data_IF_491665641804
#
_entry.id   IF_491665641804
#
_cell.length_a   1.000
_cell.length_b   1.000
_cell.length_c   1.000
_cell.angle_alpha   90.00
_cell.angle_beta   90.00
_cell.angle_gamma   90.00
#
_symmetry.space_group_name_H-M   'P 1'
#
loop_
_entity.id
_entity.type
_entity.pdbx_description
1 polymer ?
#
# COMPACT_ATOMS: atom_id res chain seq x y z
N UNK A 1 -8.83 15.67 -5.31
CA UNK A 1 -7.80 14.64 -6.24
C UNK A 1 -8.16 14.75 -7.50
N UNK A 2 -9.21 13.99 -8.19
CA UNK A 2 -9.48 13.53 -9.88
C UNK A 2 -9.79 14.73 -10.17
N UNK A 3 -10.34 15.97 -9.88
CA UNK A 3 -10.76 17.44 -10.32
C UNK A 3 -9.09 18.44 -10.79
N UNK A 4 -8.26 17.99 -10.16
CA UNK A 4 -6.87 18.81 -9.87
C UNK A 4 -6.26 19.31 -11.30
N UNK A 5 -5.75 20.37 -11.58
CA UNK A 5 -5.42 20.14 -12.75
C UNK A 5 -4.11 19.96 -13.00
N UNK A 6 -3.32 19.34 -12.12
CA UNK A 6 -1.88 18.15 -12.19
C UNK A 6 -2.31 16.96 -12.82
N UNK A 7 -3.66 16.17 -12.04
CA UNK A 7 -4.28 15.17 -12.23
C UNK A 7 -4.51 15.00 -13.76
N UNK A 8 -4.82 16.33 -14.62
CA UNK A 8 -6.18 16.15 -16.22
C UNK A 8 -4.24 16.33 -17.06
N UNK A 9 -3.49 17.30 -16.44
CA UNK A 9 -2.06 17.21 -17.43
C UNK A 9 -1.50 16.23 -17.57
N UNK A 10 -0.99 15.31 -16.30
CA UNK A 10 -0.49 13.74 -16.13
C UNK A 10 -1.22 12.83 -17.12
N UNK A 11 -2.49 12.89 -16.77
CA UNK A 11 -3.38 11.88 -18.17
C UNK A 11 -2.91 12.43 -19.13
N UNK A 12 -3.02 13.70 -20.04
CA UNK A 12 -3.13 13.73 -20.88
C UNK A 12 -1.37 13.26 -21.91
N UNK A 13 -0.53 13.30 -21.14
CA UNK A 13 0.12 12.18 -21.63
C UNK A 13 0.39 10.61 -21.27
N UNK A 14 -0.51 10.21 -21.58
CA UNK A 14 -1.12 8.96 -21.14
C UNK A 14 0.20 8.32 -22.65
N UNK A 15 -0.05 8.76 -23.76
CA UNK A 15 0.13 7.89 -25.03
C UNK A 15 1.50 8.14 -25.06
N UNK A 16 2.41 8.88 -24.49
CA UNK A 16 3.87 8.86 -23.78
C UNK A 16 3.95 8.08 -23.24
N UNK A 17 3.54 7.91 -22.15
CA UNK A 17 3.40 6.68 -20.96
C UNK A 17 3.45 5.17 -21.87
N UNK A 18 2.35 5.06 -22.14
CA UNK A 18 2.22 3.97 -22.82
C UNK A 18 2.93 3.62 -24.45
N UNK A 19 3.62 4.25 -24.81
CA UNK A 19 4.62 4.55 -25.76
C UNK A 19 6.31 4.31 -25.46
N UNK A 20 6.65 4.82 -24.22
CA UNK A 20 7.50 4.84 -23.28
C UNK A 20 7.52 3.88 -22.05
N UNK A 21 6.94 3.86 -21.76
CA UNK A 21 7.33 3.08 -19.93
C UNK A 21 7.49 4.17 -19.46
N UNK A 22 7.81 5.52 -19.04
CA UNK A 22 8.30 6.39 -18.60
C UNK A 22 6.80 6.97 -17.89
N UNK A 23 6.45 7.52 -16.88
CA UNK A 23 5.76 8.54 -16.76
C UNK A 23 5.65 9.73 -16.87
N UNK A 24 4.20 10.33 -16.41
CA UNK A 24 4.49 11.63 -17.07
C UNK A 24 4.82 12.77 -16.35
N UNK A 25 4.99 12.38 -14.88
CA UNK A 25 5.59 12.95 -13.80
C UNK A 25 7.11 13.26 -14.48
N UNK A 26 8.27 12.19 -15.13
CA UNK A 26 9.12 12.57 -15.16
C UNK A 26 9.31 13.15 -16.45
N UNK A 27 8.31 13.16 -17.35
CA UNK A 27 7.96 13.64 -18.66
C UNK A 27 8.15 15.31 -18.24
N UNK A 28 6.85 15.91 -17.76
CA UNK A 28 6.25 17.09 -17.11
C UNK A 28 7.16 17.93 -16.55
N UNK A 29 7.84 17.20 -15.88
CA UNK A 29 8.35 17.78 -14.33
C UNK A 29 10.13 17.28 -13.97
N UNK A 30 10.49 16.14 -14.97
CA UNK A 30 11.94 15.68 -14.52
C UNK A 30 12.36 14.82 -13.40
N UNK A 31 11.05 14.51 -12.90
CA UNK A 31 11.11 13.82 -11.31
C UNK A 31 10.61 12.29 -11.55
N UNK A 32 11.54 11.19 -11.45
CA UNK A 32 10.76 10.13 -11.13
C UNK A 32 9.60 9.77 -10.59
N UNK A 33 10.37 10.46 -9.23
CA UNK A 33 9.44 10.14 -7.79
C UNK A 33 8.53 11.53 -7.62
N UNK A 34 7.14 10.68 -7.76
CA UNK A 34 5.97 11.32 -7.82
C UNK A 34 5.37 11.70 -6.37
N UNK A 35 5.83 11.24 -5.41
CA UNK A 35 5.67 11.46 -3.91
C UNK A 35 6.93 12.10 -3.19
N UNK A 36 7.81 12.59 -4.05
CA UNK A 36 8.43 13.54 -3.22
C UNK A 36 8.05 14.99 -4.13
N UNK A 37 7.72 15.12 -5.09
CA UNK A 37 6.71 16.41 -5.99
C UNK A 37 5.54 16.45 -5.23
N UNK A 38 4.76 15.32 -4.37
CA UNK A 38 3.45 15.62 -3.96
C UNK A 38 4.23 16.39 -2.24
N UNK A 39 5.09 16.10 -1.95
CA UNK A 39 5.78 16.59 -0.22
C UNK A 39 6.37 18.13 -1.05
N UNK A 40 6.71 18.39 -1.69
CA UNK A 40 7.38 19.64 -2.03
C UNK A 40 6.37 20.66 -2.50
N UNK A 41 4.77 20.11 -3.11
CA UNK A 41 3.99 21.04 -3.50
C UNK A 41 2.63 20.84 -2.14
N UNK A 42 3.10 21.66 -1.03
CA UNK A 42 2.16 21.89 0.04
C UNK A 42 0.32 21.83 -0.25
N UNK A 43 -0.24 22.30 -1.48
CA UNK A 43 -1.36 22.41 -1.97
C UNK A 43 -1.82 21.07 -2.54
N UNK A 44 -0.77 20.75 -3.70
CA UNK A 44 -1.13 19.27 -4.16
C UNK A 44 -1.13 18.06 -2.76
N UNK A 45 0.02 18.25 -1.92
CA UNK A 45 0.25 17.09 -0.82
C UNK A 45 -0.75 17.38 -0.01
N UNK A 46 -1.99 18.22 -0.06
CA UNK A 46 -2.87 17.99 0.84
C UNK A 46 -4.02 17.90 0.41
N UNK A 47 -4.47 18.24 -1.07
CA UNK A 47 -5.12 17.28 -1.61
C UNK A 47 -5.00 15.87 -2.36
N UNK A 48 -4.04 15.17 -1.87
CA UNK A 48 -3.96 13.96 -2.16
C UNK A 48 -3.71 12.95 -0.63
N UNK A 49 -3.03 14.07 0.06
CA UNK A 49 -3.25 12.87 1.27
C UNK A 49 -5.16 12.94 1.83
N UNK A 50 -5.32 13.93 1.36
CA UNK A 50 -7.49 14.04 1.54
C UNK A 50 -7.84 13.02 0.78
N UNK A 51 -7.45 12.54 -0.46
CA UNK A 51 -8.36 12.05 -1.54
C UNK A 51 -7.76 10.30 -0.93
N UNK A 52 -6.06 10.18 -0.12
CA UNK A 52 -5.55 9.23 0.00
C UNK A 52 -6.50 8.52 1.32
N UNK A 53 -7.07 9.18 2.44
CA UNK A 53 -7.71 9.38 3.49
C UNK A 53 -9.12 8.86 3.65
N UNK A 54 -9.86 9.50 2.58
CA UNK A 54 -11.26 9.01 1.63
C UNK A 54 -10.90 7.44 1.36
N UNK A 55 -9.80 6.93 0.86
CA UNK A 55 -9.91 5.43 0.02
C UNK A 55 -9.69 4.85 1.65
N UNK A 56 -8.69 5.22 2.27
CA UNK A 56 -8.43 4.41 3.23
C UNK A 56 -9.67 4.20 4.56
N UNK A 57 -11.19 4.80 4.66
CA UNK A 57 -11.43 4.48 5.02
C UNK A 57 -12.71 3.95 4.34
N UNK A 58 -12.61 3.70 3.41
CA UNK A 58 -13.93 3.05 2.48
C UNK A 58 -12.88 1.60 2.93
N UNK A 59 -11.77 1.23 2.42
CA UNK A 59 -11.34 -0.06 2.56
C UNK A 59 -11.12 -0.44 3.86
N UNK A 60 -10.66 0.23 5.29
CA UNK A 60 -10.72 -0.15 6.44
C UNK A 60 -11.45 -1.31 7.11
N UNK A 61 -12.73 -0.88 7.00
CA UNK A 61 -13.91 -1.71 7.54
C UNK A 61 -13.96 -2.73 6.65
N UNK A 62 -13.80 -2.77 5.42
CA UNK A 62 -13.85 -4.22 5.06
C UNK A 62 -12.51 -5.09 5.06
N UNK A 63 -11.18 -4.05 5.44
CA UNK A 63 -9.91 -5.20 5.76
C UNK A 63 -10.20 -5.75 7.58
N UNK A 64 -11.04 -5.22 8.32
CA UNK A 64 -11.48 -5.46 9.33
C UNK A 64 -12.71 -6.10 9.69
N UNK A 65 -13.26 -6.70 8.24
CA UNK A 65 -14.50 -7.79 8.81
C UNK A 65 -13.88 -8.68 7.84
N UNK A 66 -12.79 -8.81 6.96
CA UNK A 66 -12.55 -9.93 6.00
C UNK A 66 -11.16 -10.61 6.86
N UNK A 67 -10.57 -10.00 7.81
CA UNK A 67 -9.06 -10.34 8.67
C UNK A 67 -9.09 -10.58 10.01
N UNK A 68 -8.79 -11.99 9.96
CA UNK A 68 -8.67 -12.10 11.73
C UNK A 68 -7.05 -11.79 12.04
N UNK A 69 -7.35 -10.84 12.83
CA UNK A 69 -6.31 -9.95 13.32
C UNK A 69 -5.80 -10.54 14.74
N UNK A 70 -6.22 -11.86 15.31
CA UNK A 70 -5.67 -12.43 16.27
C UNK A 70 -4.58 -12.93 16.26
N UNK A 71 -3.71 -12.93 17.47
CA UNK A 71 -2.35 -13.25 17.58
C UNK A 71 -1.40 -12.19 17.00
N UNK A 72 -1.28 -11.59 16.21
CA UNK A 72 -0.90 -10.69 15.73
C UNK A 72 0.15 -9.52 16.86
N UNK A 73 -0.55 -9.74 17.83
CA UNK A 73 -0.07 -8.95 18.93
C UNK A 73 0.51 -7.31 18.61
N UNK A 74 1.11 -7.49 17.96
CA UNK A 74 1.82 -5.79 17.27
C UNK A 74 1.53 -5.84 15.49
N UNK A 75 1.00 -4.64 15.20
CA UNK A 75 0.36 -4.50 13.97
C UNK A 75 1.45 -3.46 13.37
N UNK A 76 2.27 -3.66 11.97
CA UNK A 76 2.90 -2.64 12.01
C UNK A 76 1.91 -2.13 10.29
N UNK A 77 1.51 -0.86 10.52
CA UNK A 77 1.38 0.17 9.58
C UNK A 77 2.18 0.77 8.11
N UNK A 78 2.62 0.02 7.16
CA UNK A 78 4.22 0.65 6.84
C UNK A 78 2.89 1.01 5.33
N UNK A 79 3.23 3.30 5.41
CA UNK A 79 3.20 3.57 4.50
C UNK A 79 1.52 3.50 4.59
N UNK A 80 0.89 3.80 6.25
CA UNK A 80 -0.36 3.67 6.67
C UNK A 80 -0.81 5.54 6.67
N UNK A 81 -0.50 6.42 5.79
CA UNK A 81 -0.57 7.71 5.87
C UNK A 81 -1.04 8.11 7.06
N UNK A 82 -2.07 8.79 7.57
CA UNK A 82 -2.67 9.38 8.40
C UNK A 82 -3.17 8.43 8.91
N UNK A 83 -2.82 7.22 9.01
CA UNK A 83 -3.25 6.34 10.07
C UNK A 83 -4.99 5.77 10.60
N UNK A 84 -5.64 6.08 9.49
CA UNK A 84 -7.17 5.77 9.70
C UNK A 84 -7.83 4.42 9.92
N UNK A 85 -6.70 3.24 8.59
CA UNK A 85 -6.50 2.13 8.62
C UNK A 85 -6.21 2.04 10.44
N UNK A 86 -4.67 1.66 10.43
CA UNK A 86 -4.55 0.96 11.75
C UNK A 86 -5.35 1.71 12.72
N UNK A 87 -6.29 2.60 13.31
CA UNK A 87 -7.05 3.19 13.85
C UNK A 87 -8.30 2.53 14.23
N UNK A 88 -9.06 1.58 12.66
CA UNK A 88 -10.10 1.03 12.94
C UNK A 88 -10.07 -0.06 12.80
N UNK A 89 -8.48 -0.97 12.68
CA UNK A 89 -7.93 -1.84 12.93
C UNK A 89 -8.07 -2.19 14.78
N UNK A 90 -7.11 -1.08 15.29
CA UNK A 90 -7.10 -1.16 16.98
C UNK A 90 -8.23 -0.63 17.68
N UNK A 91 -9.53 -0.15 16.70
CA UNK A 91 -10.82 -0.10 17.74
C UNK A 91 -11.07 -1.14 17.73
N UNK A 92 -11.16 -2.19 16.77
CA UNK A 92 -12.00 -3.53 16.46
C UNK A 92 -11.48 -4.70 17.63
N UNK A 93 -9.66 -4.52 17.68
CA UNK A 93 -9.09 -4.98 18.39
C UNK A 93 -8.64 -4.74 19.78
N UNK A 94 -9.08 -4.30 20.23
CA UNK A 94 -8.18 -3.87 22.01
C UNK A 94 -7.25 -4.49 22.60
N UNK A 95 -6.71 -5.53 21.87
CA UNK A 95 -5.91 -6.11 22.78
C UNK A 95 -4.62 -6.12 22.02
N UNK A 96 -4.70 -5.42 20.62
CA UNK A 96 -3.23 -5.02 19.63
C UNK A 96 -2.84 -3.58 19.94
N UNK A 97 -1.89 -3.91 19.55
CA UNK A 97 -0.57 -2.52 19.77
C UNK A 97 -0.57 -2.12 18.22
N UNK A 98 -0.70 -1.12 17.77
CA UNK A 98 0.12 -0.37 16.85
C UNK A 98 1.08 0.24 16.36
N UNK A 99 2.04 0.23 14.98
CA UNK A 99 3.08 0.96 14.97
C UNK A 99 2.49 1.36 13.20
N UNK A 100 2.63 2.99 13.19
CA UNK A 100 1.83 3.68 11.57
C UNK A 100 3.49 4.21 11.45
N UNK A 101 3.84 3.49 10.29
CA UNK A 101 5.04 3.70 9.56
C UNK A 101 4.83 5.09 8.32
N UNK A 102 5.26 6.15 8.25
CA UNK A 102 4.94 6.75 7.09
C UNK A 102 6.04 8.04 6.93
N UNK A 103 5.85 8.78 5.76
CA UNK A 103 7.18 9.90 5.59
C UNK A 103 6.58 10.66 6.93
N UNK A 104 7.79 11.60 7.28
CA UNK A 104 7.41 12.91 8.65
C UNK A 104 6.59 13.47 7.94
N UNK A 105 6.60 14.06 6.93
CA UNK A 105 5.33 15.42 6.71
C UNK A 105 4.10 14.63 6.53
N UNK A 106 3.71 13.37 6.30
CA UNK A 106 2.64 12.62 5.94
C UNK A 106 1.81 12.55 7.52
N UNK A 107 2.79 12.12 8.73
CA UNK A 107 2.53 11.27 9.53
C UNK A 107 2.35 12.07 10.54
N UNK A 108 2.63 13.97 10.36
CA UNK A 108 2.68 14.60 11.41
C UNK A 108 0.68 15.22 12.12
N UNK A 109 -0.15 14.90 11.26
CA UNK A 109 -1.49 14.52 11.23
C UNK A 109 -2.17 13.56 12.43
N UNK A 110 -1.37 12.39 12.45
CA UNK A 110 -1.84 11.47 12.80
C UNK A 110 -1.90 10.88 14.23
N UNK A 111 -1.23 12.04 14.96
CA UNK A 111 -1.57 11.99 16.44
C UNK A 111 -2.59 12.51 17.24
N UNK A 112 -3.21 13.42 16.45
CA UNK A 112 -4.78 14.27 16.44
C UNK A 112 -5.49 12.83 16.36
N UNK A 113 -5.18 12.35 15.20
CA UNK A 113 -6.22 11.30 14.33
C UNK A 113 -6.79 10.50 15.58
N UNK A 114 -5.27 9.43 15.65
CA UNK A 114 -5.79 8.80 16.70
C UNK A 114 -5.91 8.96 18.28
N UNK A 115 -6.04 9.78 18.51
CA UNK A 115 -6.97 10.59 19.90
C UNK A 115 -8.32 10.69 19.43
N UNK A 116 -8.70 11.22 18.32
CA UNK A 116 -10.08 11.48 17.87
C UNK A 116 -10.70 9.99 18.32
N UNK A 117 -9.87 9.22 17.74
CA UNK A 117 -10.03 7.59 17.34
C UNK A 117 -10.14 6.64 19.04
N UNK A 118 -9.88 7.03 19.77
CA UNK A 118 -9.46 6.56 21.02
C UNK A 118 -8.26 5.90 21.08
N UNK A 119 -6.97 5.53 20.09
CA UNK A 119 -6.32 4.62 20.51
C UNK A 119 -5.27 4.87 20.15
N UNK A 120 -4.62 6.18 20.55
CA UNK A 120 -3.34 7.04 21.09
C UNK A 120 -1.91 6.32 21.70
N UNK A 121 -2.76 5.64 22.48
CA UNK A 121 -1.96 4.68 23.59
C UNK A 121 -1.89 3.54 23.10
N UNK A 122 -2.10 3.23 21.85
CA UNK A 122 -2.08 1.86 21.87
C UNK A 122 -1.08 1.82 20.05
N UNK A 123 -1.30 3.12 19.79
CA UNK A 123 -0.24 3.00 18.70
C UNK A 123 0.53 4.11 18.67
N UNK A 124 2.24 3.94 18.13
CA UNK A 124 3.30 4.29 18.25
C UNK A 124 3.27 5.01 16.47
N UNK A 125 3.98 6.14 16.51
CA UNK A 125 3.59 6.78 15.25
C UNK A 125 5.13 6.93 14.53
N UNK A 126 5.61 6.56 13.81
CA UNK A 126 7.06 6.65 13.52
C UNK A 126 6.98 7.48 12.01
N UNK A 127 7.89 8.71 12.43
CA UNK A 127 8.43 9.28 10.50
C UNK A 127 9.76 8.51 10.06
N UNK A 128 9.19 7.40 9.14
CA UNK A 128 10.52 7.19 8.96
C UNK A 128 9.74 7.16 7.16
N UNK A 129 11.14 6.85 6.15
CA UNK A 129 11.16 6.67 4.54
C UNK A 129 10.88 4.60 5.20
N UNK A 130 10.18 3.89 4.35
CA UNK A 130 9.85 2.47 4.14
C UNK A 130 11.23 1.85 3.50
N UNK A 131 11.96 2.53 2.67
CA UNK A 131 12.70 2.33 1.74
C UNK A 131 14.19 2.08 2.61
N UNK A 132 14.58 2.75 3.71
CA UNK A 132 15.69 2.90 4.33
C UNK A 132 15.42 1.96 5.30
N UNK A 133 14.04 0.99 5.83
CA UNK A 133 13.53 0.34 6.62
C UNK A 133 12.57 0.34 7.21
N UNK A 134 12.23 -0.74 8.19
CA UNK A 134 10.90 -0.33 8.93
C UNK A 134 11.12 -0.94 10.14
N UNK A 135 10.11 -0.65 10.93
CA UNK A 135 10.05 -1.42 12.63
C UNK A 135 10.00 -2.38 12.77
N UNK A 136 10.98 -3.06 13.41
CA UNK A 136 11.07 -4.56 13.70
C UNK A 136 10.03 -4.72 15.12
N UNK A 137 9.52 -6.12 14.76
CA UNK A 137 9.15 -6.79 16.49
C UNK A 137 7.68 -6.95 15.80
N UNK A 138 6.89 -6.24 14.64
CA UNK A 138 5.59 -7.04 14.43
C UNK A 138 5.45 -8.34 14.25
N UNK A 139 4.08 -8.73 14.32
CA UNK A 139 3.41 -10.65 14.43
C UNK A 139 2.53 -10.30 12.86
N UNK A 140 2.29 -8.82 12.25
CA UNK A 140 1.56 -8.29 11.35
C UNK A 140 2.09 -6.83 10.90
N UNK A 141 2.56 -7.01 9.03
CA UNK A 141 2.68 -6.04 8.55
C UNK A 141 1.17 -5.83 7.63
N UNK A 142 1.22 -4.42 7.43
CA UNK A 142 0.00 -4.13 6.45
C UNK A 142 0.30 -3.18 5.75
N UNK A 143 0.59 -3.44 4.28
CA UNK A 143 0.76 -2.22 3.27
C UNK A 143 -0.52 -2.45 2.06
N UNK A 144 -1.33 -1.12 2.43
CA UNK A 144 -2.23 -1.12 1.82
C UNK A 144 -1.96 0.30 0.21
N UNK A 145 -2.42 0.04 -0.91
CA UNK A 145 -2.40 0.65 -1.86
C UNK A 145 -0.54 1.61 -1.70
N UNK A 146 0.34 0.74 -1.27
CA UNK A 146 1.39 1.09 -1.72
C UNK A 146 2.53 0.32 -2.57
N UNK A 147 2.25 -0.91 -2.56
CA UNK A 147 2.64 -1.65 -3.85
C UNK A 147 2.73 -1.55 -5.09
N UNK A 148 0.82 -1.26 -5.45
CA UNK A 148 0.62 -0.32 -6.55
C UNK A 148 1.29 0.68 -7.14
N UNK A 149 1.93 1.58 -5.81
CA UNK A 149 2.23 2.99 -6.77
C UNK A 149 3.82 2.57 -7.20
N UNK A 150 4.77 1.19 -7.13
CA UNK A 150 5.97 1.31 -7.85
C UNK A 150 6.34 0.17 -9.00
N UNK A 151 7.17 0.47 -9.10
CA UNK A 151 7.91 -0.52 -10.03
C UNK A 151 8.20 -1.71 -9.28
N UNK A 152 8.57 -3.13 -10.14
CA UNK A 152 8.71 -4.34 -9.22
C UNK A 152 9.78 -4.29 -8.57
N UNK A 153 11.07 -3.22 -8.89
CA UNK A 153 12.83 -3.29 -8.27
C UNK A 153 12.04 -2.77 -7.17
N UNK A 154 11.51 -1.21 -7.35
CA UNK A 154 10.93 -0.94 -6.08
C UNK A 154 10.44 -1.48 -5.03
N UNK A 155 8.81 -2.03 -5.41
CA UNK A 155 8.48 -2.92 -4.89
C UNK A 155 9.00 -4.18 -4.05
N UNK A 156 9.53 -4.93 -5.01
CA UNK A 156 10.71 -5.68 -3.85
C UNK A 156 11.61 -4.82 -2.52
N UNK A 157 12.34 -4.23 -3.36
CA UNK A 157 12.80 -3.73 -2.15
C UNK A 157 12.30 -3.09 -0.89
N UNK A 158 10.89 -2.77 -0.81
CA UNK A 158 10.43 -2.46 0.21
C UNK A 158 9.88 -3.98 0.70
N UNK A 159 9.30 -4.94 0.34
CA UNK A 159 9.02 -5.76 0.60
C UNK A 159 10.07 -6.69 1.73
N UNK A 160 11.48 -6.21 0.79
CA UNK A 160 12.63 -7.12 1.40
C UNK A 160 12.77 -6.25 2.85
N UNK A 161 12.69 -5.09 2.85
CA UNK A 161 12.58 -4.60 4.06
C UNK A 161 11.97 -4.66 5.08
N UNK A 162 10.37 -5.21 5.12
CA UNK A 162 9.46 -5.64 5.52
C UNK A 162 9.80 -7.31 5.89
N UNK A 163 10.61 -8.11 4.68
CA UNK A 163 10.87 -9.67 5.59
C UNK A 163 11.73 -9.59 6.30
N UNK A 164 12.78 -8.44 6.36
CA UNK A 164 13.91 -8.39 7.34
C UNK A 164 13.15 -8.20 8.74
N UNK A 165 12.42 -7.41 8.58
CA UNK A 165 11.54 -7.08 9.89
C UNK A 165 10.95 -8.40 10.91
N UNK A 166 10.32 -9.14 9.51
CA UNK A 166 9.40 -9.89 10.36
C UNK A 166 9.94 -11.02 10.49
N UNK A 167 9.61 -11.48 11.86
CA UNK A 167 10.02 -12.52 12.52
C UNK A 167 9.39 -13.92 11.54
N UNK A 168 10.19 -14.85 11.79
CA UNK A 168 9.85 -16.32 11.73
C UNK A 168 8.06 -17.07 11.51
N UNK A 169 7.82 -16.33 12.36
CA UNK A 169 6.09 -16.51 12.74
C UNK A 169 5.35 -15.62 12.03
N UNK A 170 5.90 -14.20 11.77
CA UNK A 170 5.29 -13.04 11.37
C UNK A 170 4.19 -13.15 9.88
N UNK A 171 3.75 -12.41 9.72
CA UNK A 171 2.82 -12.30 8.56
C UNK A 171 2.85 -10.82 7.30
N UNK A 172 3.06 -10.70 6.92
CA UNK A 172 2.41 -10.14 5.85
C UNK A 172 1.01 -9.60 5.11
N UNK A 173 0.93 -8.61 4.69
CA UNK A 173 -0.73 -8.41 4.13
C UNK A 173 -0.70 -7.26 3.45
N UNK A 174 -1.04 -7.67 2.35
CA UNK A 174 -1.06 -6.41 0.99
C UNK A 174 -2.13 -6.27 1.24
N UNK A 175 -3.41 -4.80 1.13
CA UNK A 175 -4.16 -4.64 0.88
C UNK A 175 -4.47 -4.38 -0.57
N UNK A 176 -4.76 -4.27 -1.84
CA UNK A 176 -4.10 -4.25 -3.04
C UNK A 176 -5.32 -4.61 -3.74
N UNK A 177 -5.86 -4.41 -4.94
CA UNK A 177 -6.62 -4.85 -6.06
C UNK A 177 -5.37 -6.15 -6.83
N UNK A 178 -6.12 -7.57 -6.85
CA UNK A 178 -5.69 -8.41 -7.78
C UNK A 178 -6.54 -8.28 -9.21
N UNK A 179 -5.54 -8.28 -10.06
CA UNK A 179 -6.20 -8.58 -11.46
C UNK A 179 -6.51 -10.00 -12.57
N UNK A 180 -7.69 -10.04 -12.87
CA UNK A 180 -7.51 -11.88 -13.36
C UNK A 180 -6.21 -11.94 -14.19
N UNK A 181 -6.16 -13.04 -14.48
CA UNK A 181 -4.78 -13.46 -14.82
C UNK A 181 -5.07 -13.50 -16.13
N UNK A 182 -6.14 -13.09 -17.11
CA UNK A 182 -6.66 -13.58 -18.37
C UNK A 182 -8.01 -12.13 -18.40
N UNK A 183 -7.95 -11.97 -19.49
CA UNK A 183 -8.81 -10.93 -20.52
C UNK A 183 -10.41 -11.52 -20.58
N UNK A 184 -10.04 -12.44 -20.52
CA UNK A 184 -12.05 -13.20 -20.55
C UNK A 184 -12.11 -13.20 -18.85
N UNK A 185 -13.75 -12.28 -19.25
CA UNK A 185 -14.31 -11.82 -17.83
C UNK A 185 -14.00 -10.22 -17.58
N UNK A 186 -13.17 -9.31 -18.13
CA UNK A 186 -12.96 -8.12 -17.85
C UNK A 186 -14.44 -7.37 -17.94
N UNK A 187 -15.24 -7.83 -17.92
CA UNK A 187 -16.34 -7.70 -18.57
C UNK A 187 -16.95 -6.71 -17.16
N UNK A 188 -16.73 -7.21 -15.84
CA UNK A 188 -17.25 -6.17 -14.85
C UNK A 188 -17.20 -4.79 -14.55
N UNK A 189 -17.69 -3.82 -14.03
CA UNK A 189 -17.62 -2.73 -13.57
C UNK A 189 -16.19 -2.52 -12.58
N UNK A 190 -15.83 -3.30 -11.56
CA UNK A 190 -14.98 -3.52 -10.80
C UNK A 190 -13.76 -3.48 -11.64
N UNK A 191 -13.48 -4.69 -12.09
CA UNK A 191 -12.66 -4.91 -13.27
C UNK A 191 -12.13 -3.82 -13.72
N UNK A 192 -13.25 -3.05 -14.42
CA UNK A 192 -12.86 -1.96 -15.43
C UNK A 192 -11.83 -0.59 -14.86
N UNK A 193 -12.56 -0.88 -13.82
CA UNK A 193 -12.05 0.47 -12.73
C UNK A 193 -10.68 0.12 -12.35
N UNK A 194 -10.39 -1.32 -11.77
CA UNK A 194 -9.55 -1.74 -11.45
C UNK A 194 -8.46 -1.64 -12.74
N UNK A 195 -8.59 -1.33 -14.16
CA UNK A 195 -7.39 -1.06 -15.29
C UNK A 195 -7.31 -0.01 -15.64
N UNK A 196 -7.93 0.60 -15.43
CA UNK A 196 -8.01 2.02 -15.31
C UNK A 196 -7.19 2.69 -14.32
N UNK A 197 -7.39 2.14 -12.89
CA UNK A 197 -6.28 2.19 -11.90
C UNK A 197 -5.02 2.05 -11.91
N UNK A 198 -5.02 0.75 -12.82
CA UNK A 198 -3.09 0.66 -13.06
C UNK A 198 -2.67 1.50 -14.43
N UNK A 199 -3.75 1.62 -15.55
CA UNK A 199 -2.90 3.09 -16.22
C UNK A 199 -2.85 4.41 -15.34
N UNK A 200 -3.69 4.48 -14.47
CA UNK A 200 -3.72 5.86 -13.54
C UNK A 200 -2.01 5.48 -12.49
N UNK A 201 -1.76 4.41 -12.52
CA UNK A 201 -0.67 3.89 -11.63
C UNK A 201 0.24 4.20 -12.76
N UNK A 202 0.54 3.85 -13.82
CA UNK A 202 1.51 3.94 -14.97
C UNK A 202 1.75 5.54 -15.16
N UNK A 203 0.53 6.07 -15.38
CA UNK A 203 0.78 7.90 -15.73
C UNK A 203 1.54 8.23 -14.70
N UNK A 204 1.42 7.89 -13.44
CA UNK A 204 1.48 8.91 -11.99
C UNK A 204 2.99 8.57 -11.46
N UNK A 205 2.80 7.30 -11.52
CA UNK A 205 3.71 6.74 -10.44
C UNK A 205 4.73 6.25 -11.16
N UNK A 206 4.69 5.40 -12.20
CA UNK A 206 5.30 3.81 -12.97
C UNK A 206 5.15 2.79 -11.95
N UNK A 207 3.88 2.47 -11.49
CA UNK A 207 3.01 1.34 -10.37
C UNK A 207 2.56 0.70 -11.36
N UNK A 208 1.99 -0.17 -10.89
CA UNK A 208 0.79 -0.89 -11.52
C UNK A 208 0.42 -1.94 -10.78
N UNK A 209 -0.86 -2.15 -10.95
CA UNK A 209 -2.12 -3.26 -10.66
C UNK A 209 -1.17 -4.66 -10.83
N UNK A 210 -1.73 -5.83 -10.07
CA UNK A 210 -0.97 -7.07 -10.29
C UNK A 210 -1.57 -8.46 -10.12
N UNK A 211 -1.72 -9.22 -11.09
CA UNK A 211 -2.46 -10.08 -11.23
C UNK A 211 -1.68 -11.90 -9.73
N UNK A 212 -2.37 -12.52 -9.30
CA UNK A 212 -2.08 -13.52 -8.58
C UNK A 212 -0.73 -13.63 -8.76
N UNK A 213 -0.32 -14.16 -10.36
CA UNK A 213 0.84 -14.89 -10.55
C UNK A 213 1.86 -14.00 -10.06
N UNK A 214 1.29 -12.65 -10.73
CA UNK A 214 2.54 -11.71 -10.40
C UNK A 214 3.09 -11.47 -8.85
N UNK A 215 2.14 -11.36 -8.04
CA UNK A 215 2.31 -11.23 -6.67
C UNK A 215 2.71 -12.54 -5.91
N UNK A 216 2.98 -13.76 -6.39
CA UNK A 216 3.45 -14.68 -6.21
C UNK A 216 5.17 -14.18 -6.54
N UNK A 217 4.90 -14.07 -7.88
CA UNK A 217 7.03 -14.35 -8.12
C UNK A 217 7.19 -12.98 -7.56
N UNK A 218 6.67 -12.09 -7.36
CA UNK A 218 7.34 -11.05 -6.62
C UNK A 218 7.71 -10.79 -5.41
N UNK A 219 6.72 -11.40 -4.34
CA UNK A 219 6.93 -11.74 -3.08
C UNK A 219 8.17 -13.17 -2.90
N UNK A 220 8.20 -14.03 -3.81
CA UNK A 220 9.50 -15.00 -4.16
C UNK A 220 10.69 -14.13 -4.36
N UNK A 221 10.79 -13.03 -4.71
CA UNK A 221 11.78 -12.44 -5.28
C UNK A 221 12.44 -11.74 -3.56
N UNK A 222 11.49 -11.68 -2.62
CA UNK A 222 11.60 -11.35 -1.38
C UNK A 222 12.10 -11.52 -0.25
N UNK A 223 11.83 -13.45 -0.54
CA UNK A 223 11.99 -14.26 0.33
C UNK A 223 10.65 -14.38 0.94
N UNK A 224 9.64 -13.96 0.49
CA UNK A 224 8.09 -14.70 1.07
C UNK A 224 7.48 -15.03 0.02
N UNK A 225 6.57 -15.89 0.89
CA UNK A 225 5.75 -17.18 0.01
C UNK A 225 4.22 -16.57 0.43
N UNK A 226 3.96 -16.31 -0.44
CA UNK A 226 2.08 -16.16 -0.85
C UNK A 226 1.22 -17.29 -0.26
N UNK A 227 0.50 -16.83 0.85
CA UNK A 227 -0.13 -17.95 1.56
C UNK A 227 -1.76 -18.16 1.23
N UNK A 228 -2.09 -17.35 1.23
CA UNK A 228 -3.73 -16.88 0.53
C UNK A 228 -4.12 -15.98 -0.19
N UNK A 229 -4.87 -15.49 -0.87
CA UNK A 229 -5.85 -14.37 -0.90
C UNK A 229 -6.90 -14.47 -0.66
N UNK A 230 -7.45 -13.09 0.30
CA UNK A 230 -8.62 -13.45 0.44
C UNK A 230 -9.45 -12.31 0.17
N UNK A 231 -10.84 -12.57 -0.95
CA UNK A 231 -11.59 -11.36 -1.27
C UNK A 231 -12.40 -10.43 -0.28
N UNK A 232 -12.56 -9.72 -0.13
CA UNK A 232 -13.40 -8.17 0.17
C UNK A 232 -14.52 -8.15 -0.50
N UNK A 233 -15.75 -7.37 0.44
CA UNK A 233 -16.83 -7.08 -0.42
C UNK A 233 -16.15 -5.47 -0.93
N UNK A 234 -14.70 -5.44 -1.19
CA UNK A 234 -14.93 -3.85 -1.63
C UNK A 234 -13.93 -4.10 -3.37
N UNK A 235 -13.03 -3.31 -3.93
CA UNK A 235 -12.51 -3.60 -4.70
C UNK A 235 -10.90 -4.15 -4.49
N UNK A 236 -10.40 -4.01 -3.49
CA UNK A 236 -9.22 -4.60 -3.12
C UNK A 236 -9.11 -6.26 -2.34
N UNK A 237 -8.53 -6.95 -2.69
CA UNK A 237 -7.81 -8.14 -1.94
C UNK A 237 -7.41 -8.19 -0.84
N UNK A 238 -6.79 -9.01 0.34
CA UNK A 238 -6.01 -9.10 0.91
C UNK A 238 -4.97 -10.42 0.73
N UNK A 239 -3.98 -10.14 0.19
CA UNK A 239 -2.79 -10.61 -0.31
C UNK A 239 -2.04 -11.41 1.32
N UNK A 240 -1.92 -12.28 1.63
CA UNK A 240 -1.60 -12.84 3.11
C UNK A 240 -0.13 -13.54 2.38
N UNK A 241 1.07 -13.31 2.70
CA UNK A 241 2.43 -13.63 2.80
C UNK A 241 2.93 -14.47 4.04
N UNK A 242 3.74 -14.73 4.06
CA UNK A 242 4.61 -15.61 5.43
C UNK A 242 6.28 -15.53 4.80
N UNK A 243 7.20 -15.33 5.65
CA UNK A 243 8.68 -15.96 5.25
C UNK A 243 8.20 -17.21 4.27
N UNK A 244 9.38 -17.49 3.29
CA UNK A 244 10.08 -18.33 2.62
C UNK A 244 10.30 -19.51 3.99
N UNK A 245 10.20 -20.94 3.91
CA UNK A 245 10.61 -21.62 5.05
C UNK A 245 12.43 -21.61 3.84
N UNK A 246 13.54 -21.44 4.74
CA UNK A 246 14.73 -21.95 4.60
C UNK A 246 14.38 -23.25 3.63
N UNK A 247 14.63 -23.63 2.45
CA UNK A 247 14.60 -25.01 1.68
C UNK A 247 15.83 -25.50 3.20
N UNK A 248 15.04 -26.54 3.59
CA UNK A 248 16.05 -27.81 4.51
C UNK A 248 16.66 -28.13 3.13
N UNK A 249 18.26 -27.83 3.60
CA UNK A 249 19.54 -28.23 1.86
C UNK A 249 19.23 -29.50 1.83
N UNK A 250 19.18 -30.14 1.06
CA UNK A 250 19.03 -31.83 0.73
C UNK A 250 20.25 -31.86 0.35
#
# INVERSE_FOLDING_TARGET
MWGDEDYWLTWAELEHCVGTGRTAAEHLFGTEDAFRRYAADARFGAVFNAGMTVLSDTTAAAVVAAYDFSGAGLVVDVGGGQGRRIAAILRANPGLRGVLLDLPSVVAGAPRLLAEAGVAEHCEVVGGDMFAGVPEGGGLYILSRVIDSFDDARAVAVLTNCRHAIGERGRLLLVEPVLPDTVEGLATPTIQADMLMDLNMLVRTGGRERTQAEYRAFLAAADLRLARIIATEGSVSLVEAVPAQASDGA
#
